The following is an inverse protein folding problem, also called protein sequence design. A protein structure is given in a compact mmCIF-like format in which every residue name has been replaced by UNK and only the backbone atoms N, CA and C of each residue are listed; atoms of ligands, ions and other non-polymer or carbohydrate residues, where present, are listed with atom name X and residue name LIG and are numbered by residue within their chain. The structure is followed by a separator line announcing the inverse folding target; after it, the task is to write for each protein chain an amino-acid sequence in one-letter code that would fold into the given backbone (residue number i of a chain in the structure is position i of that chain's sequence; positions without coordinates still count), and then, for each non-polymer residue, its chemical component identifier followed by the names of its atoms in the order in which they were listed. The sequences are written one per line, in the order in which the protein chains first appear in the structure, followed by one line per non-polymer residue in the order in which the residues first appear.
data_IF_955718961258
#
_entry.id   IF_955718961258
#
_cell.length_a   1.000
_cell.length_b   1.000
_cell.length_c   1.000
_cell.angle_alpha   90.00
_cell.angle_beta   90.00
_cell.angle_gamma   90.00
#
_symmetry.space_group_name_H-M   'P 1'
#
loop_
_entity.id
_entity.type
_entity.pdbx_description
1 polymer ?
#
# COMPACT_ATOMS: atom_id res chain seq x y z
N UNK A 1 -22.35 -8.02 5.60
CA UNK A 1 -21.57 -8.54 6.39
C UNK A 1 -20.49 -9.24 5.80
N UNK A 2 -18.91 -8.69 5.70
CA UNK A 2 -18.51 -9.69 4.92
C UNK A 2 -17.24 -10.01 5.85
N UNK A 3 -16.62 -11.21 5.79
CA UNK A 3 -15.62 -11.51 6.33
C UNK A 3 -14.27 -11.24 5.88
N UNK A 4 -13.05 -11.47 6.50
CA UNK A 4 -11.55 -11.53 5.44
C UNK A 4 -10.83 -12.45 6.04
N UNK A 5 -10.44 -13.66 5.45
CA UNK A 5 -9.65 -14.75 6.35
C UNK A 5 -8.57 -14.62 5.74
N UNK A 6 -7.28 -14.63 6.88
CA UNK A 6 -5.91 -14.90 6.70
C UNK A 6 -5.24 -16.28 7.53
N UNK A 7 -4.68 -16.93 7.64
CA UNK A 7 -3.97 -18.30 7.95
C UNK A 7 -2.64 -17.83 7.81
N UNK A 8 -1.81 -17.43 9.34
CA UNK A 8 -0.93 -17.73 9.33
C UNK A 8 -0.02 -18.44 10.39
N UNK A 9 1.13 -19.21 9.38
CA UNK A 9 1.95 -20.29 9.76
C UNK A 9 2.89 -20.49 10.03
N UNK A 10 3.52 -20.46 11.06
CA UNK A 10 4.77 -20.44 11.38
C UNK A 10 5.48 -21.94 11.83
N UNK A 11 6.16 -22.54 11.39
CA UNK A 11 7.35 -24.09 11.95
C UNK A 11 8.43 -23.59 12.09
N UNK A 12 9.20 -24.25 13.05
CA UNK A 12 10.21 -24.50 13.58
C UNK A 12 11.08 -25.46 12.88
N UNK A 13 12.31 -24.74 12.23
CA UNK A 13 13.05 -25.86 11.57
C UNK A 13 13.95 -26.78 12.52
N UNK A 14 14.07 -28.49 11.92
CA UNK A 14 14.57 -29.30 13.29
C UNK A 14 15.89 -28.99 13.51
N UNK A 15 16.85 -28.75 12.48
CA UNK A 15 17.68 -28.00 12.77
C UNK A 15 18.05 -26.95 13.85
N UNK A 16 17.27 -26.02 13.91
CA UNK A 16 17.33 -24.99 14.67
C UNK A 16 17.33 -25.35 16.25
N UNK A 17 18.52 -24.58 17.03
CA UNK A 17 18.29 -24.51 18.76
C UNK A 17 17.42 -23.88 19.65
N UNK A 18 17.02 -25.01 20.09
CA UNK A 18 16.07 -24.57 21.85
C UNK A 18 16.52 -22.97 22.19
N UNK A 19 15.21 -22.14 22.34
CA UNK A 19 15.51 -20.63 23.08
C UNK A 19 15.25 -19.56 22.16
N UNK A 20 15.75 -18.72 21.93
CA UNK A 20 14.89 -17.70 20.83
C UNK A 20 16.02 -17.60 19.57
N UNK A 21 17.23 -18.11 19.35
CA UNK A 21 17.84 -18.08 18.18
C UNK A 21 17.29 -19.21 17.23
N UNK A 22 16.34 -18.39 16.66
CA UNK A 22 15.78 -19.48 15.39
C UNK A 22 14.65 -18.15 14.42
N UNK A 23 14.74 -19.01 13.13
CA UNK A 23 14.11 -18.15 12.39
C UNK A 23 12.74 -17.44 12.62
N UNK A 24 12.25 -16.29 12.36
CA UNK A 24 10.54 -15.95 12.22
C UNK A 24 9.87 -16.40 10.99
N UNK A 25 10.59 -16.49 10.10
CA UNK A 25 10.29 -16.76 8.77
C UNK A 25 8.74 -17.87 8.65
N UNK A 26 7.85 -17.04 7.99
CA UNK A 26 6.58 -17.92 7.62
C UNK A 26 5.73 -17.57 6.86
N UNK A 27 4.78 -18.53 6.28
CA UNK A 27 4.16 -17.86 5.62
C UNK A 27 2.17 -17.28 5.75
N UNK A 28 1.81 -16.54 5.56
CA UNK A 28 0.56 -16.01 5.36
C UNK A 28 -0.14 -16.82 4.24
N UNK A 29 -1.43 -17.42 4.04
CA UNK A 29 -1.92 -17.82 3.26
C UNK A 29 -3.49 -17.35 3.51
N UNK A 30 -4.30 -16.93 2.34
CA UNK A 30 -5.37 -15.89 2.20
C UNK A 30 -6.57 -16.89 1.82
N UNK A 31 -7.93 -16.18 2.12
CA UNK A 31 -9.08 -17.58 1.17
C UNK A 31 -9.00 -17.46 -0.23
N UNK A 32 -8.54 -16.88 -1.10
CA UNK A 32 -8.39 -17.02 -2.40
C UNK A 32 -7.38 -17.73 -3.12
N UNK A 33 -6.38 -18.37 -2.32
CA UNK A 33 -5.49 -19.38 -2.23
C UNK A 33 -4.04 -18.53 -2.55
N UNK A 34 -3.65 -17.16 -2.40
CA UNK A 34 -2.80 -16.37 -2.60
C UNK A 34 -2.09 -16.67 -1.33
N UNK A 35 -0.77 -16.53 -1.47
CA UNK A 35 0.31 -17.42 -0.44
C UNK A 35 1.44 -16.00 -0.25
N UNK A 36 1.89 -15.90 1.21
CA UNK A 36 2.92 -14.24 1.03
C UNK A 36 4.08 -14.95 1.89
N UNK A 37 5.11 -14.94 1.86
CA UNK A 37 6.26 -14.79 2.02
C UNK A 37 6.52 -14.03 3.34
N UNK A 38 6.35 -14.68 4.64
CA UNK A 38 6.59 -13.11 6.20
C UNK A 38 7.54 -13.44 7.02
N UNK A 39 8.25 -12.40 7.66
CA UNK A 39 9.17 -12.56 8.53
C UNK A 39 9.23 -11.10 9.77
N UNK A 40 9.47 -11.23 10.69
CA UNK A 40 9.61 -9.78 11.14
C UNK A 40 10.40 -8.92 10.50
N UNK A 41 10.16 -7.93 10.71
CA UNK A 41 11.39 -6.78 10.30
C UNK A 41 12.51 -6.63 11.15
N UNK A 42 13.89 -6.52 10.11
CA UNK A 42 14.95 -6.66 10.45
C UNK A 42 14.98 -5.65 11.45
N UNK A 43 14.57 -3.99 10.82
CA UNK A 43 14.40 -3.06 12.29
C UNK A 43 14.24 -3.57 13.88
N UNK A 44 13.69 -4.46 13.97
CA UNK A 44 12.81 -4.94 15.09
C UNK A 44 13.46 -5.90 15.55
N UNK A 45 13.82 -7.24 15.11
CA UNK A 45 14.87 -8.41 14.90
C UNK A 45 15.74 -8.45 13.76
N UNK A 46 17.30 -8.44 14.30
CA UNK A 46 18.54 -8.52 13.05
C UNK A 46 18.19 -10.30 12.07
N UNK A 47 18.74 -10.27 11.35
CA UNK A 47 19.48 -11.44 10.85
C UNK A 47 20.31 -12.06 11.98
N UNK A 48 19.89 -13.33 11.75
CA UNK A 48 19.63 -14.64 10.92
C UNK A 48 18.00 -14.82 11.08
N UNK A 49 17.77 -13.93 12.59
CA UNK A 49 16.03 -14.49 12.93
C UNK A 49 15.10 -13.76 11.94
N UNK A 50 15.13 -12.78 11.22
CA UNK A 50 14.61 -12.64 10.22
C UNK A 50 15.13 -12.46 8.84
N UNK A 51 14.13 -12.31 7.66
CA UNK A 51 14.78 -12.61 6.29
C UNK A 51 14.02 -11.42 5.53
N UNK A 52 15.21 -10.59 5.70
CA UNK A 52 14.74 -9.22 5.20
C UNK A 52 13.80 -8.95 3.79
N UNK A 53 14.26 -9.88 2.76
CA UNK A 53 13.61 -10.28 1.44
C UNK A 53 11.59 -10.67 1.97
N UNK A 54 11.27 -11.08 2.93
CA UNK A 54 9.98 -11.40 2.85
C UNK A 54 9.67 -10.33 3.62
N UNK A 55 7.79 -10.22 3.68
CA UNK A 55 6.94 -8.86 3.80
C UNK A 55 7.22 -9.21 5.37
N UNK A 56 7.06 -7.82 6.17
CA UNK A 56 7.24 -7.73 7.37
C UNK A 56 5.75 -6.80 8.02
N UNK A 57 4.97 -7.27 9.06
CA UNK A 57 4.07 -6.92 9.26
C UNK A 57 3.34 -5.25 9.19
N UNK A 58 4.51 -4.56 9.67
CA UNK A 58 4.35 -2.91 9.46
C UNK A 58 4.56 -2.70 8.03
N UNK A 59 5.12 -3.28 7.06
CA UNK A 59 5.66 -2.91 5.09
C UNK A 59 3.80 -3.33 4.98
N UNK A 60 3.12 -4.61 5.12
CA UNK A 60 2.15 -4.94 5.06
C UNK A 60 0.72 -3.80 5.40
N UNK A 61 1.20 -3.50 6.71
CA UNK A 61 0.03 -2.29 7.22
C UNK A 61 0.19 -1.14 6.08
N UNK A 62 1.30 -0.95 6.22
CA UNK A 62 1.87 0.50 5.37
C UNK A 62 0.53 -0.12 4.15
N UNK A 63 1.03 -0.77 3.45
CA UNK A 63 0.53 -1.56 1.72
C UNK A 63 -1.28 -1.65 1.90
N UNK A 64 -1.68 -1.91 3.03
CA UNK A 64 -2.40 -2.31 3.34
C UNK A 64 -3.62 -0.76 3.44
N UNK A 65 -2.98 0.10 3.88
CA UNK A 65 -3.58 1.80 4.07
C UNK A 65 -3.76 1.91 2.75
N UNK A 66 -2.53 1.83 1.89
CA UNK A 66 -2.19 2.50 0.72
C UNK A 66 -3.14 2.45 -0.29
N UNK A 67 -3.07 0.53 -0.47
CA UNK A 67 -4.15 0.32 -1.60
C UNK A 67 -5.88 0.38 -0.91
N UNK A 68 -5.87 0.67 -0.23
CA UNK A 68 -7.43 1.10 0.26
C UNK A 68 -7.71 2.83 0.08
N UNK A 69 -6.51 3.39 0.36
CA UNK A 69 -6.82 4.56 -0.46
C UNK A 69 -6.70 4.83 -1.73
N UNK A 70 -5.89 4.13 -2.34
CA UNK A 70 -6.23 3.68 -3.75
C UNK A 70 -7.50 3.29 -4.69
N UNK A 71 -7.93 2.28 -4.09
CA UNK A 71 -9.42 1.71 -4.47
C UNK A 71 -9.91 2.61 -4.30
N UNK A 72 -10.47 3.91 -3.67
CA UNK A 72 -11.54 4.58 -3.35
C UNK A 72 -10.97 5.39 -4.33
N UNK A 73 -10.01 5.90 -3.82
CA UNK A 73 -9.93 7.25 -5.18
C UNK A 73 -9.80 6.52 -6.82
N UNK A 74 -9.75 5.44 -6.73
CA UNK A 74 -9.65 4.84 -8.50
C UNK A 74 -11.07 4.78 -8.75
N UNK A 75 -12.10 4.50 -7.58
CA UNK A 75 -13.61 4.54 -8.07
C UNK A 75 -13.98 5.83 -7.91
N UNK A 76 -13.52 6.73 -7.39
CA UNK A 76 -14.15 8.29 -7.28
C UNK A 76 -13.52 9.07 -8.42
N UNK A 77 -12.59 8.79 -8.96
CA UNK A 77 -11.84 9.21 -10.51
C UNK A 77 -12.95 8.89 -11.16
N UNK A 78 -12.91 7.39 -11.56
CA UNK A 78 -13.89 6.95 -12.54
C UNK A 78 -15.67 7.32 -12.63
N UNK A 79 -16.22 7.47 -11.61
CA UNK A 79 -17.40 7.95 -11.47
C UNK A 79 -17.60 9.42 -11.73
N UNK A 80 -16.27 10.17 -11.55
CA UNK A 80 -16.02 11.28 -11.98
C UNK A 80 -15.50 11.77 -14.08
N UNK A 81 -15.80 10.71 -13.97
CA UNK A 81 -15.12 10.29 -15.81
C UNK A 81 -13.85 10.40 -15.87
N UNK A 82 -12.79 10.89 -14.97
CA UNK A 82 -11.53 10.96 -15.07
C UNK A 82 -10.80 9.17 -16.01
N UNK A 83 -10.41 8.96 -16.54
CA UNK A 83 -9.82 7.94 -17.21
C UNK A 83 -8.00 7.55 -16.53
N UNK A 84 -7.96 7.12 -15.21
CA UNK A 84 -6.67 6.73 -14.73
C UNK A 84 -6.03 5.82 -15.20
N UNK A 85 -4.82 5.98 -15.99
CA UNK A 85 -4.14 5.15 -16.44
C UNK A 85 -3.02 4.47 -15.77
N UNK A 86 -2.11 5.12 -14.73
CA UNK A 86 -0.96 4.89 -13.35
C UNK A 86 -1.64 5.10 -12.29
N UNK A 87 -1.31 4.74 -10.92
CA UNK A 87 -1.49 5.42 -9.60
C UNK A 87 -0.28 4.22 -9.14
N UNK A 88 0.57 5.17 -8.61
CA UNK A 88 1.75 4.57 -7.80
C UNK A 88 1.74 5.73 -6.28
N UNK A 89 1.71 4.57 -5.65
CA UNK A 89 1.77 4.76 -4.43
C UNK A 89 3.17 4.68 -3.47
N UNK A 90 4.29 6.11 -2.99
CA UNK A 90 5.30 5.65 -2.43
C UNK A 90 5.59 5.87 -0.34
N UNK A 91 4.37 5.30 -0.38
CA UNK A 91 3.73 5.17 1.46
C UNK A 91 4.91 4.42 2.35
N UNK A 92 5.03 5.52 2.89
CA UNK A 92 6.26 5.17 4.22
C UNK A 92 5.32 5.30 5.53
N UNK A 93 5.23 4.59 6.58
CA UNK A 93 5.37 4.09 7.95
C UNK A 93 6.30 4.64 8.69
N UNK A 94 6.10 5.29 10.08
CA UNK A 94 6.88 5.89 11.16
C UNK A 94 6.62 4.53 12.41
N UNK A 95 7.27 4.00 13.03
CA UNK A 95 6.62 3.59 14.25
C UNK A 95 7.73 4.29 15.72
N UNK A 96 6.85 4.80 16.35
CA UNK A 96 7.14 5.38 17.77
C UNK A 96 5.97 4.77 18.77
N UNK A 97 7.10 5.48 20.17
CA UNK A 97 6.04 5.21 21.67
C UNK A 97 4.68 6.51 20.93
N UNK A 98 3.29 5.66 20.80
CA UNK A 98 2.55 6.29 21.14
C UNK A 98 1.70 7.24 22.74
N UNK A 99 0.82 7.73 22.26
CA UNK A 99 0.20 8.77 23.88
C UNK A 99 0.33 7.78 24.73
N UNK A 100 -0.27 6.30 25.10
CA UNK A 100 -0.11 5.74 25.61
C UNK A 100 1.15 4.76 26.08
N UNK A 101 2.23 5.48 25.71
CA UNK A 101 4.04 4.91 25.86
C UNK A 101 4.04 3.97 25.37
N UNK A 102 3.16 3.06 24.11
CA UNK A 102 3.22 1.80 23.58
C UNK A 102 4.09 2.32 21.97
N UNK A 103 5.01 0.76 21.52
CA UNK A 103 5.91 1.39 20.22
C UNK A 103 4.39 0.67 19.02
N UNK A 104 4.19 1.87 18.28
CA UNK A 104 2.99 1.74 17.51
C UNK A 104 3.72 2.23 16.07
N UNK A 105 2.53 1.97 14.89
CA UNK A 105 2.97 2.66 13.84
C UNK A 105 2.34 4.31 13.92
N UNK A 106 2.71 5.34 14.37
CA UNK A 106 1.58 6.44 14.70
C UNK A 106 1.77 7.32 13.78
N UNK A 107 2.43 7.16 11.99
CA UNK A 107 1.99 7.84 10.92
C UNK A 107 2.13 6.89 10.06
N UNK A 108 1.30 7.02 9.02
CA UNK A 108 1.99 6.74 7.49
C UNK A 108 1.70 7.88 6.71
N UNK A 109 2.40 8.08 5.84
CA UNK A 109 2.60 9.33 4.55
C UNK A 109 2.38 8.30 3.47
N UNK A 110 1.26 9.15 2.53
CA UNK A 110 0.86 8.39 1.49
C UNK A 110 1.51 9.44 0.48
N UNK A 111 1.95 8.77 -0.51
CA UNK A 111 2.56 9.72 -1.38
C UNK A 111 1.88 9.31 -3.39
N UNK A 112 0.72 9.57 -3.19
CA UNK A 112 0.33 9.27 -4.25
C UNK A 112 0.65 9.95 -5.84
N UNK A 113 0.78 9.24 -7.12
CA UNK A 113 1.03 10.12 -8.35
C UNK A 113 0.26 9.12 -8.84
N UNK A 114 -0.60 9.83 -9.39
CA UNK A 114 -2.02 8.79 -10.38
C UNK A 114 -1.56 10.18 -12.27
N UNK A 115 -1.78 9.04 -13.23
CA UNK A 115 -1.57 10.02 -14.26
C UNK A 115 -3.37 9.43 -15.08
N UNK A 116 -3.39 10.49 -16.28
CA UNK A 116 -4.82 9.85 -16.65
C UNK A 116 -4.92 10.83 -18.39
N UNK A 117 -5.34 9.69 -18.87
CA UNK A 117 -6.10 9.86 -19.91
C UNK A 117 -7.33 10.20 -20.47
N UNK A 118 -7.35 10.50 -21.99
CA UNK A 118 -8.76 10.57 -22.41
C UNK A 118 -8.49 12.44 -22.43
N UNK A 119 -10.25 13.05 -22.86
CA UNK A 119 -9.91 14.41 -23.20
C UNK A 119 -10.14 15.50 -21.93
N UNK A 120 -11.00 14.52 -20.84
CA UNK A 120 -11.22 15.31 -19.29
C UNK A 120 -9.82 14.64 -18.82
N UNK A 121 -8.98 15.74 -18.62
CA UNK A 121 -7.95 15.55 -17.18
C UNK A 121 -8.30 16.72 -16.03
N UNK A 122 -7.96 16.16 -15.00
CA UNK A 122 -8.74 16.55 -13.81
C UNK A 122 -7.95 17.69 -13.44
N UNK A 123 -8.10 18.86 -12.77
CA UNK A 123 -7.21 19.90 -12.08
C UNK A 123 -6.40 19.54 -10.74
N UNK A 124 -5.45 19.78 -10.54
CA UNK A 124 -4.99 19.95 -9.31
C UNK A 124 -5.67 19.97 -8.11
N UNK A 125 -6.75 20.75 -7.91
CA UNK A 125 -8.06 21.21 -7.14
C UNK A 125 -8.63 19.92 -7.41
N UNK A 126 -9.26 19.56 -8.48
CA UNK A 126 -9.90 17.94 -8.44
C UNK A 126 -8.88 16.62 -7.98
N UNK A 127 -8.19 16.51 -8.18
CA UNK A 127 -7.14 15.56 -7.64
C UNK A 127 -7.14 15.73 -6.10
N UNK A 128 -6.56 16.98 -5.34
CA UNK A 128 -7.35 17.30 -4.31
C UNK A 128 -8.43 16.53 -3.50
N UNK A 129 -9.36 16.83 -3.98
CA UNK A 129 -10.50 16.79 -3.78
C UNK A 129 -10.88 15.25 -4.02
N UNK A 130 -10.25 14.50 -5.08
CA UNK A 130 -10.53 13.27 -4.99
C UNK A 130 -9.55 12.53 -3.78
N UNK A 131 -8.53 12.36 -3.59
CA UNK A 131 -7.98 12.27 -2.27
C UNK A 131 -8.71 12.37 -1.21
N UNK A 132 -8.72 13.59 -0.84
CA UNK A 132 -9.56 13.88 0.40
C UNK A 132 -10.55 13.09 0.59
N UNK A 133 -11.79 12.90 -0.69
CA UNK A 133 -12.83 12.47 -0.38
C UNK A 133 -12.57 10.74 -0.29
N UNK A 134 -11.41 10.19 -1.14
CA UNK A 134 -10.68 9.01 -0.75
C UNK A 134 -10.41 8.39 0.65
N UNK A 135 -9.90 9.69 1.01
CA UNK A 135 -9.40 8.95 2.92
C UNK A 135 -10.57 9.03 3.56
N UNK A 136 -11.60 9.66 3.56
CA UNK A 136 -13.00 9.85 4.41
C UNK A 136 -13.50 8.20 4.05
N UNK A 137 -13.24 8.12 2.93
CA UNK A 137 -14.13 6.77 2.58
C UNK A 137 -13.36 5.85 3.15
N UNK A 138 -12.00 5.52 3.19
CA UNK A 138 -11.37 4.55 3.00
C UNK A 138 -11.44 3.98 4.69
N UNK A 139 -12.02 2.70 4.53
CA UNK A 139 -12.48 1.67 5.53
C UNK A 139 -11.29 1.67 6.71
N UNK A 140 -9.63 1.02 6.10
CA UNK A 140 -8.56 0.57 6.95
C UNK A 140 -8.20 2.39 7.75
N UNK A 141 -8.12 3.23 6.89
CA UNK A 141 -8.01 4.52 7.48
C UNK A 141 -9.33 4.82 8.68
N UNK A 142 -10.38 4.51 8.59
CA UNK A 142 -11.19 4.90 9.69
C UNK A 142 -10.99 3.39 10.40
N UNK A 143 -10.59 2.66 9.86
CA UNK A 143 -10.29 1.33 11.50
C UNK A 143 -8.87 1.66 12.19
N UNK A 144 -8.53 2.78 12.31
CA UNK A 144 -6.37 2.46 13.14
C UNK A 144 -6.78 4.01 13.52
N UNK A 145 -5.85 4.25 15.00
CA UNK A 145 -5.29 5.49 15.35
C UNK A 145 -3.96 6.02 14.86
N UNK A 146 -3.59 5.34 13.76
CA UNK A 146 -2.68 6.08 13.25
C UNK A 146 -2.77 7.28 12.26
N UNK A 147 -2.21 8.40 12.50
CA UNK A 147 -1.84 9.69 11.85
C UNK A 147 -1.93 8.81 10.23
N UNK A 148 -2.79 9.63 9.48
CA UNK A 148 -2.44 9.13 7.89
C UNK A 148 -2.51 10.52 7.14
N UNK A 149 -1.28 10.58 6.50
CA UNK A 149 -0.98 12.04 5.87
C UNK A 149 -1.33 11.46 4.38
N UNK A 150 -1.85 12.45 3.57
CA UNK A 150 -1.70 12.21 2.26
C UNK A 150 -0.85 13.55 1.53
N UNK A 151 0.50 13.12 0.92
CA UNK A 151 1.04 14.28 0.42
C UNK A 151 0.92 14.08 -1.23
N UNK A 152 0.34 14.96 -1.93
CA UNK A 152 -0.15 14.53 -3.25
C UNK A 152 1.52 15.79 -3.97
N UNK A 153 2.24 16.29 -3.43
CA UNK A 153 3.25 17.13 -3.86
C UNK A 153 4.37 15.88 -4.83
N UNK A 154 4.23 14.63 -4.82
CA UNK A 154 5.26 13.93 -5.13
C UNK A 154 5.67 14.33 -6.30
N UNK A 155 7.25 14.80 -6.14
CA UNK A 155 8.62 14.83 -7.03
C UNK A 155 9.24 13.90 -7.02
N UNK A 156 9.65 13.10 -7.88
CA UNK A 156 10.54 11.77 -7.55
C UNK A 156 12.23 12.34 -7.43
N UNK A 157 12.40 11.16 -6.77
CA UNK A 157 14.16 11.62 -6.40
C UNK A 157 14.82 11.97 -7.52
N UNK A 158 15.80 12.45 -7.50
CA UNK A 158 16.49 12.96 -8.59
C UNK A 158 18.18 11.44 -8.73
N UNK A 159 17.03 10.81 -10.13
CA UNK A 159 17.99 10.18 -10.29
C UNK A 159 16.90 8.74 -11.31
N UNK A 160 15.74 8.82 -11.25
CA UNK A 160 14.50 8.11 -11.42
C UNK A 160 13.65 8.77 -12.38
N UNK A 161 14.05 8.69 -13.72
CA UNK A 161 13.65 9.56 -15.05
C UNK A 161 12.97 7.57 -15.13
N UNK A 162 11.92 7.48 -14.29
CA UNK A 162 11.48 6.23 -14.99
C UNK A 162 10.23 7.02 -15.99
N UNK A 163 10.59 6.44 -17.39
CA UNK A 163 9.97 6.75 -18.71
C UNK A 163 8.32 5.88 -18.12
N UNK A 164 7.22 7.22 -17.43
CA UNK A 164 5.85 6.65 -17.39
C UNK A 164 5.42 5.80 -18.80
N UNK A 165 4.99 4.59 -18.28
CA UNK A 165 4.51 3.60 -19.19
C UNK A 165 3.56 5.30 -20.07
N UNK A 166 3.49 5.01 -21.56
CA UNK A 166 2.87 5.84 -22.12
C UNK A 166 1.51 5.66 -22.10
N UNK A 167 0.69 6.13 -21.49
CA UNK A 167 -1.03 6.05 -21.25
C UNK A 167 -1.21 5.69 -22.75
N UNK A 168 -2.12 4.39 -22.55
CA UNK A 168 -2.12 4.19 -24.23
C UNK A 168 -3.17 5.25 -24.65
N UNK A 169 -2.53 5.90 -26.05
CA UNK A 169 -3.26 7.00 -26.67
C UNK A 169 -5.01 5.67 -27.60
N UNK A 170 -6.04 6.21 -26.83
CA UNK A 170 -7.49 6.10 -27.23
C UNK A 170 -7.38 6.21 -28.87
N UNK A 171 -6.87 5.16 -29.86
CA UNK A 171 -7.25 5.48 -31.37
C UNK A 171 -8.33 4.90 -31.27
N UNK A 172 -9.37 5.78 -31.37
CA UNK A 172 -11.36 5.63 -31.69
C UNK A 172 -11.05 4.78 -32.99
N UNK A 173 -10.97 3.67 -33.72
CA UNK A 173 -11.24 3.33 -34.53
C UNK A 173 -12.80 3.32 -35.18
N UNK A 174 -13.65 4.34 -35.31
CA UNK A 174 -14.91 4.15 -36.10
C UNK A 174 -14.76 3.92 -37.09
N UNK A 175 -15.63 2.44 -37.16
CA UNK A 175 -15.56 1.31 -38.12
C UNK A 175 -16.68 1.57 -38.26
N UNK A 176 -17.38 1.77 -39.12
CA UNK A 176 -19.31 1.64 -39.46
C UNK A 176 -19.33 0.25 -39.95
N UNK A 177 -20.33 -0.54 -39.53
CA UNK A 177 -20.75 -1.75 -40.00
C UNK A 177 -22.72 -1.92 -40.45
#
# INVERSE_FOLDING_TARGET
MSEHLATVAWKREETEPDGERFSRAHVWEFDGGACMAASPSPHVLPPPMSVAANVDPEEAFVAALASCHMLFFLSLAARRGFAVCEYVDHASGRMERNEDRKMAVTQVTLRPHAAFSGERIPTPEEIEALHHAAHERCFLANSVRTRIVTDIAWTPFPGERRRSPSCPSTSRSGGAG
#
